data_IF_030790591612
#
_entry.id   IF_030790591612
#
_cell.length_a   1.000
_cell.length_b   1.000
_cell.length_c   1.000
_cell.angle_alpha   90.00
_cell.angle_beta   90.00
_cell.angle_gamma   90.00
#
_symmetry.space_group_name_H-M   'P 1'
#
loop_
_entity.id
_entity.type
_entity.pdbx_description
1 polymer ?
#
# COMPACT_ATOMS: atom_id res chain seq x y z
N UNK A 1 -8.88 1.23 23.29
CA UNK A 1 -7.66 0.72 23.77
C UNK A 1 -6.64 0.91 22.88
N UNK A 2 -6.55 0.74 21.50
CA UNK A 2 -5.46 1.48 20.69
C UNK A 2 -5.32 2.62 20.62
N UNK A 3 -6.54 3.63 20.50
CA UNK A 3 -6.50 4.96 20.08
C UNK A 3 -5.29 5.37 21.51
N UNK A 4 -5.42 4.93 22.51
CA UNK A 4 -4.04 5.40 24.00
C UNK A 4 -3.09 4.79 23.70
N UNK A 5 -2.56 4.05 23.00
CA UNK A 5 -1.49 3.73 22.53
C UNK A 5 -0.93 4.24 21.83
N UNK A 6 -1.35 4.06 20.51
CA UNK A 6 -1.15 4.76 19.68
C UNK A 6 -1.25 5.97 18.43
N UNK A 7 -0.73 7.02 18.05
CA UNK A 7 -1.19 8.26 17.49
C UNK A 7 -1.76 8.63 16.18
N UNK A 8 -1.56 7.31 15.48
CA UNK A 8 -2.44 7.07 14.25
C UNK A 8 -2.98 5.46 13.80
N UNK A 9 -4.25 4.95 13.67
CA UNK A 9 -4.71 3.91 13.37
C UNK A 9 -4.62 3.57 11.88
N UNK A 10 -4.45 2.97 11.38
CA UNK A 10 -4.36 2.77 9.93
C UNK A 10 -5.41 1.21 9.89
N UNK A 11 -6.42 1.02 8.87
CA UNK A 11 -6.91 -0.05 8.56
C UNK A 11 -6.79 -0.35 6.90
N UNK A 12 -6.25 -2.07 6.90
CA UNK A 12 -6.77 -2.64 5.54
C UNK A 12 -7.32 -4.12 5.60
N UNK A 13 -8.91 -3.64 5.28
CA UNK A 13 -10.12 -4.10 5.13
C UNK A 13 -10.42 -4.50 3.87
N UNK A 14 -11.40 -5.00 3.62
CA UNK A 14 -12.23 -5.14 2.69
C UNK A 14 -13.47 -3.80 2.45
N UNK A 15 -13.28 -3.78 1.34
CA UNK A 15 -14.33 -2.44 0.78
C UNK A 15 -15.46 -2.58 1.91
N UNK A 16 -15.75 -1.50 2.50
CA UNK A 16 -17.43 -1.31 3.24
C UNK A 16 -18.29 0.24 2.37
N UNK A 17 -19.23 0.38 3.00
CA UNK A 17 -20.13 1.28 2.91
C UNK A 17 -19.56 2.18 3.48
N UNK A 18 -20.02 3.44 3.14
CA UNK A 18 -19.57 4.93 4.05
C UNK A 18 -20.08 4.75 5.32
N UNK A 19 -21.70 4.11 5.50
CA UNK A 19 -22.11 3.87 6.96
C UNK A 19 -20.82 3.31 7.80
N UNK A 20 -20.61 1.78 6.93
CA UNK A 20 -19.15 1.19 7.70
C UNK A 20 -17.98 2.07 8.21
N UNK A 21 -17.93 2.55 7.16
CA UNK A 21 -16.36 3.61 7.60
C UNK A 21 -16.63 4.42 8.21
N UNK A 22 -17.66 5.07 8.30
CA UNK A 22 -18.36 6.31 9.08
C UNK A 22 -17.97 5.96 10.85
N UNK A 23 -18.68 4.56 11.39
CA UNK A 23 -18.79 4.08 12.28
C UNK A 23 -17.17 3.47 12.84
N UNK A 24 -15.82 2.85 11.65
CA UNK A 24 -14.79 2.73 11.44
C UNK A 24 -14.11 3.96 12.06
N UNK A 25 -14.20 5.39 11.29
CA UNK A 25 -13.63 6.08 12.02
C UNK A 25 -14.34 7.01 13.42
N UNK A 26 -15.51 6.97 13.56
CA UNK A 26 -16.12 6.57 15.28
C UNK A 26 -15.36 6.52 16.22
N UNK A 27 -14.77 5.03 15.59
CA UNK A 27 -14.03 3.84 16.55
C UNK A 27 -12.81 4.43 16.61
N UNK A 28 -11.73 5.78 15.76
CA UNK A 28 -10.54 6.02 15.72
C UNK A 28 -9.95 5.95 14.51
N UNK A 29 -10.26 5.31 13.66
CA UNK A 29 -9.54 4.78 12.80
C UNK A 29 -9.69 6.05 11.29
N UNK A 30 -8.48 6.70 10.90
CA UNK A 30 -8.28 7.71 10.63
C UNK A 30 -7.59 7.07 9.07
N UNK A 31 -7.27 6.28 8.81
CA UNK A 31 -6.32 5.66 7.47
C UNK A 31 -6.85 4.28 7.05
N UNK A 32 -7.20 4.10 5.50
CA UNK A 32 -7.30 3.37 4.95
C UNK A 32 -6.59 2.76 3.89
N UNK A 33 -6.28 1.96 3.77
CA UNK A 33 -5.23 0.94 2.86
C UNK A 33 -6.22 -0.12 1.89
N UNK A 34 -6.86 0.24 0.67
CA UNK A 34 -7.33 -0.63 -0.24
C UNK A 34 -7.19 0.02 -1.39
N UNK A 35 -6.39 -1.32 -1.96
CA UNK A 35 -6.11 -1.70 -3.36
C UNK A 35 -6.83 -1.58 -4.51
N UNK A 36 -6.65 -1.03 -5.41
CA UNK A 36 -7.96 -1.41 -6.50
C UNK A 36 -7.05 -2.82 -7.15
N UNK A 37 -6.52 -3.27 -7.06
CA UNK A 37 -5.39 -4.34 -8.00
C UNK A 37 -5.40 -4.06 -9.76
N UNK A 38 -6.29 -3.68 -10.07
CA UNK A 38 -6.05 -3.64 -11.53
C UNK A 38 -7.33 -2.33 -11.70
N UNK A 39 -7.14 -1.42 -12.85
CA UNK A 39 -7.75 -0.49 -13.34
C UNK A 39 -8.77 -0.72 -14.38
N UNK A 40 -8.34 -1.71 -15.13
CA UNK A 40 -8.63 -2.22 -16.19
C UNK A 40 -9.84 -3.44 -15.98
N UNK A 41 -11.45 -3.07 -16.37
CA UNK A 41 -12.31 -3.33 -15.55
C UNK A 41 -12.50 -4.97 -16.28
N UNK A 42 -11.90 -4.96 -17.58
CA UNK A 42 -12.07 -6.51 -18.43
C UNK A 42 -10.96 -7.55 -17.51
N UNK A 43 -9.68 -6.88 -17.32
CA UNK A 43 -8.94 -7.85 -16.39
C UNK A 43 -9.35 -7.73 -14.86
N UNK A 44 -9.90 -7.24 -14.24
CA UNK A 44 -10.66 -7.10 -13.24
C UNK A 44 -11.48 -8.53 -13.06
N UNK A 45 -12.48 -8.48 -13.68
CA UNK A 45 -13.48 -9.47 -13.74
C UNK A 45 -12.64 -10.48 -13.96
N UNK A 46 -11.80 -11.01 -14.88
CA UNK A 46 -10.99 -11.79 -15.23
C UNK A 46 -10.14 -12.52 -13.91
N UNK A 47 -9.30 -11.86 -13.31
CA UNK A 47 -8.95 -12.01 -11.98
C UNK A 47 -9.52 -12.14 -10.47
N UNK A 48 -10.81 -11.55 -10.56
CA UNK A 48 -11.85 -11.86 -9.53
C UNK A 48 -13.44 -12.32 -10.28
N UNK A 49 -13.53 -13.64 -10.56
CA UNK A 49 -14.59 -14.01 -11.50
C UNK A 49 -15.57 -14.16 -10.20
N UNK A 50 -15.81 -13.91 -9.11
CA UNK A 50 -16.39 -14.27 -7.99
C UNK A 50 -15.93 -13.94 -6.76
N UNK A 51 -16.78 -13.86 -5.77
CA UNK A 51 -17.15 -13.73 -4.20
C UNK A 51 -17.06 -11.89 -4.27
N UNK A 52 -16.66 -11.96 -2.76
CA UNK A 52 -16.89 -10.20 -2.48
C UNK A 52 -16.02 -9.11 -3.20
N UNK A 53 -14.94 -9.65 -3.54
CA UNK A 53 -13.93 -9.34 -4.42
C UNK A 53 -14.48 -8.94 -5.63
N UNK A 54 -15.46 -9.52 -6.63
CA UNK A 54 -15.32 -9.56 -7.95
C UNK A 54 -16.16 -8.09 -8.39
N UNK A 55 -16.88 -7.37 -7.28
CA UNK A 55 -17.60 -6.10 -7.62
C UNK A 55 -16.58 -4.83 -7.88
N UNK A 56 -16.21 -4.51 -9.00
CA UNK A 56 -15.27 -3.61 -9.23
C UNK A 56 -15.40 -2.45 -8.89
N UNK A 57 -16.93 -2.02 -9.33
CA UNK A 57 -16.96 -0.15 -9.02
C UNK A 57 -17.49 -0.41 -7.43
N UNK A 58 -17.67 -0.49 -6.77
CA UNK A 58 -18.00 -1.21 -5.39
C UNK A 58 -15.91 -0.91 -4.47
N UNK A 59 -15.17 -1.82 -5.24
CA UNK A 59 -13.93 -1.18 -4.19
C UNK A 59 -13.35 -0.33 -5.35
N UNK A 60 -13.48 0.34 -6.49
CA UNK A 60 -12.99 1.62 -7.14
C UNK A 60 -12.72 2.98 -6.27
N UNK A 61 -14.33 2.89 -5.91
CA UNK A 61 -15.39 3.82 -5.14
C UNK A 61 -15.09 4.09 -3.62
N UNK A 62 -14.12 2.87 -2.99
CA UNK A 62 -14.11 2.69 -1.54
C UNK A 62 -12.99 3.44 -0.98
N UNK A 63 -12.49 4.39 -1.57
CA UNK A 63 -11.62 5.54 -0.82
C UNK A 63 -12.00 6.23 -1.09
N UNK A 64 -13.14 7.05 -2.37
CA UNK A 64 -13.77 7.97 -1.88
C UNK A 64 -15.09 7.98 -0.88
N UNK A 65 -15.99 6.68 -0.23
CA UNK A 65 -16.72 6.35 0.42
C UNK A 65 -15.77 6.85 1.69
N UNK A 66 -14.87 6.05 1.98
CA UNK A 66 -13.78 6.10 3.24
C UNK A 66 -13.43 8.05 3.52
N UNK A 67 -13.05 8.83 2.63
CA UNK A 67 -12.76 10.13 2.99
C UNK A 67 -14.58 10.84 2.80
N UNK A 68 -15.44 10.88 2.46
CA UNK A 68 -16.52 11.35 2.87
C UNK A 68 -17.19 10.65 4.22
N UNK A 69 -16.79 9.60 4.84
CA UNK A 69 -16.60 8.96 6.19
C UNK A 69 -15.94 9.93 6.93
N UNK A 70 -14.68 10.72 6.59
CA UNK A 70 -14.41 11.55 7.32
C UNK A 70 -12.74 10.99 7.69
N UNK A 71 -12.22 9.39 6.93
CA UNK A 71 -10.66 9.37 6.77
C UNK A 71 -9.81 10.16 6.26
N UNK A 72 -8.88 10.38 7.21
CA UNK A 72 -7.78 11.48 6.53
C UNK A 72 -6.44 11.36 5.81
N UNK A 73 -6.51 9.57 5.75
CA UNK A 73 -5.41 8.97 4.55
C UNK A 73 -5.86 8.10 4.07
N UNK A 74 -5.78 8.23 2.30
CA UNK A 74 -6.08 7.22 1.56
C UNK A 74 -5.35 6.77 0.84
N UNK A 75 -4.88 5.43 1.09
CA UNK A 75 -4.25 4.47 0.43
C UNK A 75 -4.42 3.91 -1.09
N UNK A 76 -3.56 4.00 -1.85
CA UNK A 76 -3.90 3.90 -2.97
C UNK A 76 -3.25 3.03 -3.94
N UNK A 77 -3.24 2.08 -4.44
CA UNK A 77 -2.54 1.35 -5.77
C UNK A 77 -2.90 0.42 -6.27
N UNK A 78 -2.45 -0.10 -7.31
CA UNK A 78 -2.84 -1.64 -8.36
C UNK A 78 -1.74 -2.25 -8.08
N UNK A 79 -1.96 -3.09 -8.56
CA UNK A 79 -0.80 -5.04 -8.15
C UNK A 79 -0.12 -4.54 -9.59
N UNK A 80 1.24 -4.58 -9.21
CA UNK A 80 2.27 -4.38 -10.85
C UNK A 80 2.23 -5.98 -10.95
N UNK A 81 1.96 -5.69 -12.93
CA UNK A 81 2.14 -7.30 -12.80
C UNK A 81 0.61 -8.10 -13.80
N UNK A 82 0.11 -7.60 -13.20
CA UNK A 82 -1.85 -7.91 -13.75
C UNK A 82 -1.73 -7.27 -15.24
N UNK A 83 -0.98 -5.58 -15.19
CA UNK A 83 -1.57 -5.50 -16.46
C UNK A 83 -0.39 -4.13 -16.90
N UNK A 84 -0.39 -3.52 -18.09
CA UNK A 84 0.93 -2.84 -18.36
C UNK A 84 0.86 -1.77 -17.68
N UNK A 85 1.65 -1.43 -16.60
CA UNK A 85 1.69 -0.08 -15.96
C UNK A 85 1.43 0.91 -15.92
N UNK A 86 1.97 1.38 -17.34
CA UNK A 86 1.85 2.13 -17.72
C UNK A 86 0.51 3.28 -17.84
N UNK A 87 -0.44 2.40 -18.02
CA UNK A 87 -1.90 2.19 -18.23
C UNK A 87 -2.70 2.52 -17.30
N UNK A 88 -2.34 1.82 -16.05
CA UNK A 88 -2.65 1.47 -14.64
C UNK A 88 -2.08 2.85 -14.09
N UNK A 89 -0.68 3.17 -13.75
CA UNK A 89 -0.47 4.65 -13.73
C UNK A 89 -0.55 5.45 -13.97
N UNK A 90 -1.53 6.10 -15.62
CA UNK A 90 -2.54 6.61 -15.54
C UNK A 90 -3.66 7.04 -15.03
N UNK A 91 -4.17 5.56 -14.91
CA UNK A 91 -5.22 5.27 -14.23
C UNK A 91 -5.60 5.80 -13.02
N UNK A 92 -4.20 5.23 -12.24
CA UNK A 92 -4.06 5.44 -10.48
C UNK A 92 -3.87 7.01 -10.42
N UNK A 93 -3.55 7.99 -11.42
CA UNK A 93 -3.05 9.35 -11.31
C UNK A 93 -4.44 9.87 -11.56
N UNK A 94 -5.26 9.75 -12.54
CA UNK A 94 -6.60 10.08 -12.26
C UNK A 94 -7.42 10.25 -11.18
N UNK A 95 -7.14 8.57 -10.54
CA UNK A 95 -7.89 8.16 -9.28
C UNK A 95 -7.48 9.11 -8.33
N UNK A 96 -6.15 9.37 -7.99
CA UNK A 96 -5.54 10.34 -7.14
C UNK A 96 -6.34 11.49 -7.17
N UNK A 97 -6.24 12.08 -8.70
CA UNK A 97 -6.85 13.67 -8.12
C UNK A 97 -7.70 13.77 -8.67
N UNK A 98 -8.73 12.76 -8.36
CA UNK A 98 -10.21 13.01 -8.38
C UNK A 98 -10.46 12.88 -6.90
N UNK A 99 -9.47 11.68 -6.10
CA UNK A 99 -10.12 11.78 -4.43
C UNK A 99 -9.00 13.33 -4.30
N UNK A 100 -8.20 13.54 -4.40
CA UNK A 100 -7.49 15.02 -3.83
C UNK A 100 -8.98 16.26 -3.82
N UNK A 101 -9.57 15.93 -4.94
CA UNK A 101 -10.80 17.25 -5.15
C UNK A 101 -11.70 16.93 -4.43
N UNK A 102 -12.37 15.79 -4.39
CA UNK A 102 -13.44 15.35 -3.87
C UNK A 102 -13.78 15.10 -2.38
N UNK A 103 -12.42 14.57 -1.36
CA UNK A 103 -12.00 14.32 -0.41
C UNK A 103 -10.48 15.23 0.04
N UNK A 104 -10.80 16.79 -0.11
CA UNK A 104 -9.69 17.77 0.43
C UNK A 104 -9.15 18.06 0.94
N UNK A 105 -9.62 17.57 2.46
CA UNK A 105 -9.42 16.95 3.64
C UNK A 105 -8.57 15.87 4.13
N UNK A 106 -8.39 14.89 3.22
CA UNK A 106 -7.75 13.62 3.30
C UNK A 106 -6.65 13.77 2.61
N UNK A 107 -5.03 13.25 3.02
CA UNK A 107 -4.59 13.03 1.60
C UNK A 107 -4.40 11.82 1.05
N UNK A 108 -3.85 11.60 -0.14
CA UNK A 108 -3.68 10.62 -0.83
C UNK A 108 -2.34 9.75 -0.11
N UNK A 109 -2.01 8.50 0.16
CA UNK A 109 -0.77 7.73 -0.30
C UNK A 109 -0.78 6.91 -0.81
N UNK A 110 0.14 6.71 -2.29
CA UNK A 110 1.02 5.84 -2.78
C UNK A 110 1.42 4.62 -2.51
N UNK A 111 1.18 3.40 -2.91
CA UNK A 111 2.39 1.96 -2.99
C UNK A 111 2.50 1.63 -4.13
N UNK A 112 3.43 0.83 -4.63
CA UNK A 112 3.58 0.27 -5.90
C UNK A 112 3.75 -1.09 -5.70
N UNK A 113 3.32 -1.81 -4.94
CA UNK A 113 3.15 -3.49 -4.75
C UNK A 113 3.37 -4.57 -6.05
N UNK A 114 4.26 -5.00 -6.21
CA UNK A 114 5.13 -5.85 -6.93
C UNK A 114 4.54 -7.01 -6.60
N UNK A 115 3.88 -8.31 -7.64
CA UNK A 115 3.45 -9.10 -8.18
C UNK A 115 4.81 -9.80 -7.37
N UNK A 116 5.06 -10.66 -6.42
CA UNK A 116 5.82 -11.56 -6.13
C UNK A 116 5.26 -13.17 -6.19
N UNK A 117 6.54 -14.01 -6.41
CA UNK A 117 5.96 -15.15 -6.38
C UNK A 117 4.99 -15.86 -5.12
N UNK A 118 4.30 -16.26 -5.91
CA UNK A 118 3.34 -17.24 -5.11
C UNK A 118 3.90 -19.02 -5.20
N UNK A 119 3.54 -19.86 -4.24
CA UNK A 119 3.38 -21.12 -4.45
C UNK A 119 1.89 -21.37 -5.41
N UNK A 120 2.25 -22.02 -6.48
CA UNK A 120 1.36 -22.55 -7.49
C UNK A 120 1.57 -22.32 -8.57
N UNK A 121 2.05 -21.40 -9.15
CA UNK A 121 2.46 -21.34 -10.52
C UNK A 121 1.63 -19.86 -10.88
N UNK A 122 1.47 -19.10 -10.51
CA UNK A 122 0.68 -18.16 -10.98
C UNK A 122 1.89 -16.76 -11.65
N UNK A 123 1.78 -16.74 -13.11
CA UNK A 123 3.14 -15.94 -13.11
C UNK A 123 2.20 -14.69 -14.34
N UNK A 124 2.44 -13.63 -13.35
CA UNK A 124 2.45 -12.20 -13.87
C UNK A 124 2.03 -12.17 -15.67
N UNK A 125 1.07 -11.66 -16.24
CA UNK A 125 1.21 -11.46 -17.78
C UNK A 125 1.91 -10.07 -18.17
N UNK A 126 2.41 -9.44 -17.19
CA UNK A 126 3.26 -8.36 -17.70
C UNK A 126 4.27 -8.10 -16.61
N UNK A 127 5.63 -9.16 -16.92
CA UNK A 127 6.79 -8.39 -15.92
C UNK A 127 7.04 -7.00 -16.19
N UNK A 128 7.28 -6.73 -14.68
CA UNK A 128 7.77 -4.85 -14.19
C UNK A 128 9.10 -5.25 -13.51
N UNK A 129 10.43 -4.69 -14.05
CA UNK A 129 11.43 -4.66 -13.51
C UNK A 129 11.39 -3.37 -12.66
N UNK A 130 12.64 -3.83 -11.83
CA UNK A 130 12.84 -2.36 -10.77
C UNK A 130 13.69 -0.91 -11.15
N UNK A 131 13.62 -0.76 -12.29
CA UNK A 131 13.97 0.08 -13.41
C UNK A 131 12.31 0.65 -13.75
N UNK A 132 11.44 -0.21 -13.90
CA UNK A 132 10.16 0.31 -14.39
C UNK A 132 9.72 0.98 -12.76
N UNK A 133 9.74 0.11 -11.67
CA UNK A 133 8.93 0.71 -10.31
C UNK A 133 9.67 2.08 -10.02
N UNK A 134 11.47 2.15 -10.22
CA UNK A 134 11.75 3.48 -9.81
C UNK A 134 11.34 4.49 -10.74
N UNK A 135 11.21 4.28 -12.37
CA UNK A 135 10.58 5.26 -13.12
C UNK A 135 9.19 5.70 -12.71
N UNK A 136 8.70 5.09 -12.10
CA UNK A 136 7.12 5.43 -11.82
C UNK A 136 6.84 6.35 -10.99
N UNK A 137 7.92 5.23 -9.26
CA UNK A 137 7.81 6.26 -8.02
C UNK A 137 8.43 7.61 -8.74
N UNK A 138 9.69 8.02 -9.12
CA UNK A 138 9.93 9.32 -9.98
C UNK A 138 8.78 10.04 -10.44
N UNK A 139 8.26 9.64 -10.92
CA UNK A 139 7.12 10.22 -11.80
C UNK A 139 6.21 10.65 -11.05
N UNK A 140 5.69 10.24 -10.36
CA UNK A 140 5.04 10.11 -9.13
C UNK A 140 5.43 11.36 -8.16
N UNK A 141 6.34 11.21 -8.23
CA UNK A 141 6.93 12.67 -6.72
C UNK A 141 7.34 13.76 -7.53
N UNK A 142 6.77 13.77 -8.75
CA UNK A 142 6.84 14.94 -9.82
C UNK A 142 5.89 15.65 -9.80
N UNK A 143 4.95 14.47 -10.22
CA UNK A 143 3.46 14.94 -10.09
C UNK A 143 2.74 15.27 -8.76
N UNK A 144 2.90 14.61 -8.13
CA UNK A 144 2.06 14.28 -6.53
C UNK A 144 3.83 14.88 -5.49
N UNK A 145 3.91 15.76 -5.59
CA UNK A 145 4.89 16.26 -4.45
C UNK A 145 4.57 16.15 -2.95
N UNK A 146 3.58 16.16 -2.76
CA UNK A 146 3.03 16.43 -1.70
C UNK A 146 2.34 14.91 -0.76
N UNK A 147 2.26 13.93 -2.10
CA UNK A 147 1.86 12.78 -1.33
C UNK A 147 2.71 12.12 -0.97
N UNK A 148 2.41 10.87 0.17
CA UNK A 148 3.25 9.93 0.58
C UNK A 148 3.68 9.10 -0.19
N UNK A 149 4.29 8.16 -0.32
CA UNK A 149 4.72 7.24 -1.39
C UNK A 149 5.52 5.97 0.13
N UNK A 150 4.74 4.70 -0.28
CA UNK A 150 5.06 3.39 -0.01
C UNK A 150 6.01 2.64 -0.67
N UNK A 151 6.98 2.24 0.13
CA UNK A 151 7.84 1.00 -0.47
C UNK A 151 7.59 -0.18 0.56
N UNK A 152 7.56 -1.40 0.15
CA UNK A 152 7.22 -2.06 0.86
C UNK A 152 8.62 -3.34 0.74
N UNK A 153 8.45 -4.41 1.51
CA UNK A 153 9.34 -5.41 1.96
C UNK A 153 9.01 -6.33 0.42
N UNK A 154 8.29 -6.15 -0.32
CA UNK A 154 8.67 -7.04 -1.58
C UNK A 154 9.36 -6.55 -2.42
N UNK A 155 9.77 -5.13 -2.55
CA UNK A 155 11.24 -5.07 -3.20
C UNK A 155 12.64 -5.23 -2.51
N UNK A 156 13.99 -5.29 -3.00
CA UNK A 156 14.71 -5.96 -2.82
C UNK A 156 15.71 -4.67 -1.64
N UNK A 157 16.72 -5.12 -0.46
CA UNK A 157 16.81 -4.22 -0.24
C UNK A 157 17.54 -2.70 -0.75
N UNK A 158 18.82 -3.64 -1.47
CA UNK A 158 19.58 -2.30 -1.90
C UNK A 158 18.56 -1.35 -3.18
N UNK A 159 17.61 -1.53 -3.83
CA UNK A 159 16.38 -0.87 -4.44
C UNK A 159 15.85 0.09 -3.27
N UNK A 160 15.59 -0.21 -2.02
CA UNK A 160 14.61 -0.18 -0.67
C UNK A 160 15.30 1.04 -0.27
N UNK A 161 16.91 0.81 -0.26
CA UNK A 161 17.75 1.65 0.60
C UNK A 161 17.90 2.63 -0.73
N UNK A 162 17.73 2.66 -1.74
CA UNK A 162 18.01 3.81 -2.99
C UNK A 162 16.56 4.57 -3.02
N UNK A 163 15.68 4.11 -2.95
CA UNK A 163 14.49 4.76 -3.54
C UNK A 163 13.93 5.76 -2.47
N UNK A 164 14.96 4.96 -1.19
CA UNK A 164 14.35 6.31 0.10
C UNK A 164 14.32 7.63 0.38
N UNK A 165 15.71 7.59 -0.85
CA UNK A 165 16.34 8.69 -0.90
C UNK A 165 15.96 10.45 -1.54
N UNK A 166 14.87 9.51 -2.63
CA UNK A 166 14.50 10.22 -3.71
C UNK A 166 13.01 10.29 -3.38
N UNK A 167 12.34 9.68 -3.32
CA UNK A 167 10.77 8.82 -4.03
C UNK A 167 9.65 8.38 -2.67
N UNK A 168 10.34 7.80 -2.21
CA UNK A 168 9.40 6.71 -0.79
C UNK A 168 9.81 7.83 0.41
N UNK A 169 8.61 7.84 1.56
CA UNK A 169 8.51 8.65 2.38
C UNK A 169 8.28 7.64 3.43
N UNK A 170 7.82 6.30 3.18
CA UNK A 170 7.55 5.58 4.27
C UNK A 170 7.86 3.88 3.24
N UNK A 171 8.35 3.38 4.71
CA UNK A 171 9.29 1.82 4.06
C UNK A 171 8.62 1.02 5.63
N UNK A 172 7.85 0.02 5.25
CA UNK A 172 7.79 -1.15 5.61
C UNK A 172 9.02 -1.84 6.23
N UNK A 173 8.90 -2.73 7.70
CA UNK A 173 10.23 -3.40 8.03
C UNK A 173 9.32 -4.19 8.74
N UNK A 174 10.01 -5.44 9.15
CA UNK A 174 9.88 -6.90 9.51
C UNK A 174 8.70 -7.12 9.22
N UNK A 175 7.81 -6.96 8.13
CA UNK A 175 6.44 -7.52 7.71
C UNK A 175 6.52 -8.96 7.51
N UNK A 176 5.66 -9.47 8.17
CA UNK A 176 5.23 -10.91 7.99
C UNK A 176 4.14 -11.50 7.31
N UNK A 177 4.00 -12.47 6.14
CA UNK A 177 2.07 -12.63 5.58
C UNK A 177 2.07 -14.16 5.42
N UNK A 178 2.72 -14.60 6.47
CA UNK A 178 1.83 -15.92 7.12
C UNK A 178 0.56 -15.37 8.65
N UNK A 179 -0.59 -16.04 8.34
CA UNK A 179 -1.60 -15.98 9.27
C UNK A 179 -0.83 -16.30 10.62
N UNK A 180 -1.22 -15.27 11.70
CA UNK A 180 -0.70 -15.19 12.74
C UNK A 180 1.01 -15.17 13.05
N UNK A 181 1.62 -14.48 12.07
CA UNK A 181 2.89 -14.90 11.59
C UNK A 181 3.46 -13.60 12.91
N UNK A 182 2.96 -12.39 13.44
CA UNK A 182 3.49 -11.82 14.47
C UNK A 182 3.72 -12.20 15.77
N UNK A 183 2.42 -13.27 16.25
CA UNK A 183 2.30 -13.79 17.34
C UNK A 183 3.10 -15.12 17.55
N UNK A 184 3.55 -16.06 16.73
CA UNK A 184 4.23 -17.13 16.62
C UNK A 184 6.03 -17.09 16.57
N UNK A 185 6.50 -16.90 17.17
CA UNK A 185 8.31 -16.36 17.77
C UNK A 185 8.83 -18.08 16.65
N UNK A 186 8.39 -18.94 16.94
CA UNK A 186 8.57 -20.41 16.02
C UNK A 186 9.20 -20.07 14.30
N UNK A 187 10.39 -20.44 13.94
CA UNK A 187 10.40 -19.99 12.36
C UNK A 187 9.73 -21.93 11.62
N UNK A 188 9.75 -22.80 12.23
CA UNK A 188 9.47 -24.09 11.31
C UNK A 188 8.24 -24.48 10.80
N UNK A 189 7.18 -23.31 10.75
CA UNK A 189 6.04 -23.74 9.71
C UNK A 189 5.48 -22.44 9.51
N UNK A 190 6.02 -21.37 9.18
CA UNK A 190 6.02 -20.11 8.59
C UNK A 190 5.85 -20.00 6.79
N UNK A 191 6.69 -20.84 6.77
CA UNK A 191 7.32 -20.83 4.97
C UNK A 191 6.09 -21.30 4.21
N UNK A 192 5.79 -22.82 5.22
CA UNK A 192 4.65 -23.29 4.38
C UNK A 192 2.91 -22.51 4.04
N UNK A 193 2.86 -21.69 4.73
CA UNK A 193 1.21 -21.01 4.58
C UNK A 193 1.78 -19.75 4.10
N UNK A 194 2.84 -19.22 3.77
CA UNK A 194 2.81 -17.98 3.32
C UNK A 194 2.33 -17.38 2.42
N UNK A 195 1.99 -16.13 2.18
CA UNK A 195 0.51 -15.83 0.43
C UNK A 195 1.70 -15.54 -0.21
N UNK A 196 2.99 -15.19 -0.13
CA UNK A 196 4.07 -14.69 -1.17
C UNK A 196 5.38 -14.48 -0.48
N UNK A 197 6.75 -14.99 -0.71
CA UNK A 197 7.86 -14.30 -0.27
C UNK A 197 8.28 -12.79 -0.17
N UNK A 198 8.86 -12.27 0.64
CA UNK A 198 9.10 -11.24 0.71
C UNK A 198 10.60 -11.26 0.49
N UNK A 199 10.78 -10.28 -0.07
CA UNK A 199 12.53 -10.18 -0.72
C UNK A 199 13.03 -9.42 0.23
N UNK A 200 12.80 -8.56 1.20
CA UNK A 200 13.80 -8.09 2.42
C UNK A 200 13.21 -8.50 3.54
N UNK A 201 13.68 -9.45 3.89
CA UNK A 201 14.00 -9.76 5.16
C UNK A 201 14.25 -9.31 6.58
N UNK A 202 14.94 -7.81 6.24
CA UNK A 202 15.76 -7.28 7.44
C UNK A 202 15.01 -6.90 8.54
N UNK A 203 15.29 -6.86 10.17
CA UNK A 203 14.95 -6.78 11.25
C UNK A 203 14.75 -4.87 11.26
N UNK A 204 13.44 -4.86 11.61
CA UNK A 204 13.42 -2.75 11.66
C UNK A 204 14.69 -2.44 12.22
N UNK A 205 15.38 -2.90 13.02
CA UNK A 205 16.38 -2.25 13.38
C UNK A 205 17.64 -1.54 12.45
N UNK A 206 17.71 -2.78 11.46
CA UNK A 206 18.60 -2.67 10.06
C UNK A 206 18.29 -1.77 9.26
N UNK A 207 17.04 -2.06 8.87
CA UNK A 207 16.41 -1.07 7.91
C UNK A 207 16.68 0.16 8.54
N UNK A 208 16.34 0.74 9.90
CA UNK A 208 16.28 2.14 10.67
C UNK A 208 17.98 2.25 10.78
N UNK A 209 19.04 1.33 10.65
CA UNK A 209 20.30 1.57 10.23
C UNK A 209 20.97 2.20 8.62
N UNK A 210 20.12 1.64 7.59
CA UNK A 210 20.13 1.96 6.46
C UNK A 210 19.62 3.37 5.97
N UNK A 211 18.30 3.38 6.72
CA UNK A 211 18.25 4.79 6.74
C UNK A 211 19.02 5.51 6.57
N UNK A 212 19.31 5.62 8.44
CA UNK A 212 20.27 6.73 9.02
C UNK A 212 21.67 6.77 8.20
N UNK A 213 22.13 5.69 7.58
CA UNK A 213 23.30 5.51 6.75
C UNK A 213 23.43 6.29 5.44
N UNK A 214 21.88 6.58 4.97
CA UNK A 214 21.93 7.56 3.68
C UNK A 214 21.78 9.09 4.35
N UNK A 215 21.92 9.02 5.44
CA UNK A 215 22.12 10.61 5.97
C UNK A 215 20.35 10.86 6.55
N UNK A 216 19.75 10.39 6.34
CA UNK A 216 18.09 10.78 6.93
C UNK A 216 17.71 10.19 8.11
N UNK A 217 16.37 10.49 8.44
CA UNK A 217 16.04 10.57 9.67
C UNK A 217 14.47 9.06 9.93
N UNK A 218 14.65 8.51 10.52
CA UNK A 218 13.47 7.78 10.56
C UNK A 218 12.85 8.14 11.55
N UNK A 219 11.22 8.69 11.72
CA UNK A 219 9.28 9.29 11.91
C UNK A 219 9.15 8.33 11.93
N UNK A 220 8.64 7.50 13.68
CA UNK A 220 7.93 6.56 13.69
C UNK A 220 6.21 7.09 13.99
N UNK A 221 5.90 8.34 13.78
CA UNK A 221 4.75 9.22 13.38
C UNK A 221 4.60 9.85 12.23
N UNK A 222 3.24 9.23 11.74
CA UNK A 222 3.06 9.83 10.55
C UNK A 222 2.37 11.61 10.67
N UNK A 223 1.97 11.74 12.00
CA UNK A 223 0.82 12.79 11.69
C UNK A 223 1.15 13.85 13.10
N UNK A 224 1.48 14.65 12.87
CA UNK A 224 1.60 15.61 13.78
C UNK A 224 0.08 16.55 14.32
N UNK A 225 -0.34 16.75 15.25
CA UNK A 225 -1.90 17.04 15.81
C UNK A 225 -1.55 18.80 15.92
N UNK A 226 -0.32 18.87 15.47
CA UNK A 226 0.00 20.64 15.39
C UNK A 226 0.10 21.40 14.45
N UNK A 227 -1.01 20.68 13.13
CA UNK A 227 -0.83 21.47 11.59
C UNK A 227 -2.17 21.45 11.50
#
# INVERSE_FOLDING_TARGET
>A
MLKTMFSNLSLEVAPQTEEGYRELFKAGYEALTCFQETYDPEQYKYFHPAGPKSNYEFRLWTQLRAGKAGFRQLGVAFLLGLCPWRAEAASLAAHAFYLMKECYEAKVQFAFPRFCRVEGGFVPPHEVSEEDVDLMMLAFRIVFPQCCMTVSTREAPKFRDYIVQYAADNMSAGSRVTPGGYAVLEKEHAADVAQFTLTDQRAPKDVYAAIKANGQEVVFKNWDKRI
#
